data_IF_635246208092
#
_entry.id   IF_635246208092
#
_cell.length_a   1.000
_cell.length_b   1.000
_cell.length_c   1.000
_cell.angle_alpha   90.00
_cell.angle_beta   90.00
_cell.angle_gamma   90.00
#
_symmetry.space_group_name_H-M   'P 1'
#
loop_
_entity.id
_entity.type
_entity.pdbx_description
1 polymer ?
#
# COMPACT_ATOMS: atom_id res chain seq x y z
N UNK A 1 -11.00 6.93 -31.71
CA UNK A 1 -9.59 6.87 -31.40
C UNK A 1 -8.85 6.22 -32.31
N UNK A 2 -8.91 5.79 -33.26
CA UNK A 2 -8.51 5.22 -34.68
C UNK A 2 -8.46 6.75 -35.97
N UNK A 3 -9.75 7.40 -35.61
CA UNK A 3 -9.76 7.91 -36.43
C UNK A 3 -9.25 9.65 -36.41
N UNK A 4 -8.70 9.34 -35.12
CA UNK A 4 -8.41 10.87 -34.55
C UNK A 4 -6.77 11.10 -34.68
N UNK A 5 -6.01 10.00 -34.80
CA UNK A 5 -4.72 9.76 -34.84
C UNK A 5 -3.78 9.65 -35.44
N UNK A 6 -4.48 8.61 -36.39
CA UNK A 6 -3.49 8.31 -38.10
C UNK A 6 -2.58 7.17 -37.35
N UNK A 7 -2.54 6.57 -36.37
CA UNK A 7 -1.89 5.65 -36.00
C UNK A 7 -2.82 4.13 -36.03
N UNK A 8 -3.03 3.27 -37.05
CA UNK A 8 -3.27 2.11 -37.11
C UNK A 8 -2.61 1.40 -36.11
N UNK A 9 -3.18 0.54 -35.09
CA UNK A 9 -2.46 -0.03 -33.90
C UNK A 9 -1.79 -1.59 -34.67
N UNK A 10 -0.99 -1.15 -35.02
CA UNK A 10 0.16 -2.85 -35.84
C UNK A 10 -0.31 -3.83 -34.52
N UNK A 11 -1.06 -4.57 -35.29
CA UNK A 11 -1.41 -6.13 -34.53
C UNK A 11 0.32 -6.73 -34.26
N UNK A 12 0.27 -6.39 -32.90
CA UNK A 12 2.08 -6.38 -32.17
C UNK A 12 2.17 -8.36 -32.19
N UNK A 13 1.71 -8.86 -33.22
CA UNK A 13 2.65 -10.58 -33.42
C UNK A 13 3.64 -10.77 -32.01
N UNK A 14 3.35 -10.77 -31.06
CA UNK A 14 4.14 -12.02 -29.89
C UNK A 14 4.94 -12.94 -30.43
N UNK A 15 6.27 -13.01 -30.46
CA UNK A 15 6.90 -14.19 -31.09
C UNK A 15 6.87 -15.32 -29.75
N UNK A 16 6.00 -16.53 -29.95
CA UNK A 16 5.74 -17.20 -29.22
C UNK A 16 7.29 -18.43 -28.51
N UNK A 17 8.00 -17.22 -27.77
CA UNK A 17 8.96 -17.55 -27.12
C UNK A 17 8.60 -18.06 -25.71
N UNK A 18 9.65 -18.71 -25.21
CA UNK A 18 9.31 -18.98 -23.82
C UNK A 18 9.16 -18.08 -22.79
N UNK A 19 7.95 -17.83 -22.38
CA UNK A 19 7.71 -16.72 -21.32
C UNK A 19 9.18 -16.64 -19.96
N UNK A 20 9.38 -15.66 -19.69
CA UNK A 20 10.03 -15.25 -18.35
C UNK A 20 9.62 -16.03 -17.08
N UNK A 21 10.45 -17.21 -16.65
CA UNK A 21 10.41 -17.98 -15.57
C UNK A 21 9.67 -17.33 -14.08
N UNK A 22 8.63 -17.08 -14.06
CA UNK A 22 7.93 -15.53 -12.61
C UNK A 22 8.37 -16.34 -11.46
N UNK A 23 8.76 -17.16 -11.14
CA UNK A 23 9.67 -17.98 -10.00
C UNK A 23 10.83 -17.15 -9.69
N UNK A 24 11.31 -16.68 -10.56
CA UNK A 24 12.86 -15.90 -10.28
C UNK A 24 12.85 -14.64 -9.67
N UNK A 25 11.42 -13.97 -10.07
CA UNK A 25 10.66 -12.64 -9.27
C UNK A 25 10.39 -13.05 -7.75
N UNK A 26 10.82 -14.15 -6.84
CA UNK A 26 10.69 -14.96 -5.70
C UNK A 26 11.75 -14.81 -5.25
N UNK A 27 13.20 -14.45 -5.95
CA UNK A 27 14.26 -14.51 -5.09
C UNK A 27 13.92 -13.30 -4.38
N UNK A 28 14.21 -12.29 -4.93
CA UNK A 28 14.44 -10.81 -3.91
C UNK A 28 13.38 -10.78 -2.53
N UNK A 29 11.95 -10.80 -3.10
CA UNK A 29 11.12 -11.06 -1.87
C UNK A 29 11.66 -11.92 -0.35
N UNK A 30 12.12 -12.82 -1.14
CA UNK A 30 12.70 -14.58 0.18
C UNK A 30 13.86 -13.58 0.85
N UNK A 31 14.96 -12.72 -0.07
CA UNK A 31 15.88 -12.10 0.69
C UNK A 31 15.40 -10.95 1.71
N UNK A 32 14.49 -10.27 1.42
CA UNK A 32 13.65 -9.23 1.86
C UNK A 32 13.12 -9.96 3.46
N UNK A 33 12.08 -11.38 2.98
CA UNK A 33 11.68 -11.85 4.17
C UNK A 33 12.57 -12.17 4.90
N UNK A 34 13.83 -13.04 4.86
CA UNK A 34 14.53 -13.31 5.86
C UNK A 34 15.16 -12.05 6.92
N UNK A 35 15.35 -10.95 6.03
CA UNK A 35 15.96 -9.50 6.37
C UNK A 35 14.46 -9.22 7.27
N UNK A 36 13.70 -9.00 7.00
CA UNK A 36 12.26 -8.21 7.55
C UNK A 36 12.52 -9.40 9.04
N UNK A 37 12.01 -10.86 9.26
CA UNK A 37 12.50 -11.14 10.09
C UNK A 37 13.62 -11.27 11.51
N UNK A 38 14.57 -11.19 10.40
CA UNK A 38 15.66 -11.01 11.13
C UNK A 38 15.42 -9.53 12.20
N UNK A 39 15.48 -8.10 11.45
CA UNK A 39 15.08 -7.07 11.76
C UNK A 39 14.19 -7.29 12.69
N UNK A 40 12.86 -7.64 12.78
CA UNK A 40 11.49 -8.23 13.98
C UNK A 40 11.80 -8.68 15.37
N UNK A 41 13.15 -9.52 15.33
CA UNK A 41 13.54 -9.93 15.93
C UNK A 41 14.45 -9.15 17.15
N UNK A 42 15.08 -8.50 16.36
CA UNK A 42 15.97 -7.29 17.21
C UNK A 42 15.43 -6.35 17.20
N UNK A 43 13.91 -6.01 16.92
CA UNK A 43 13.26 -4.49 17.10
C UNK A 43 12.95 -4.63 18.22
N UNK A 44 12.66 -5.84 19.51
CA UNK A 44 12.53 -6.25 21.12
C UNK A 44 11.50 -7.02 20.84
N UNK A 45 10.66 -7.14 22.44
CA UNK A 45 9.98 -8.11 22.75
C UNK A 45 8.62 -7.25 22.91
N UNK A 46 7.25 -8.35 22.66
CA UNK A 46 7.52 -10.03 22.34
C UNK A 46 7.98 -9.56 20.69
N UNK A 47 8.84 -11.09 20.33
CA UNK A 47 9.45 -11.20 18.78
C UNK A 47 8.75 -11.71 17.86
N UNK A 48 7.25 -11.82 18.46
CA UNK A 48 6.11 -12.76 17.80
C UNK A 48 5.36 -11.46 17.20
N UNK A 49 5.14 -10.25 17.97
CA UNK A 49 4.76 -9.29 18.03
C UNK A 49 5.30 -8.34 17.10
N UNK A 50 6.67 -8.16 17.14
CA UNK A 50 7.26 -7.46 16.20
C UNK A 50 7.69 -7.32 15.33
N UNK A 51 8.13 -8.57 14.62
CA UNK A 51 8.08 -9.92 13.53
C UNK A 51 6.73 -9.36 12.47
N UNK A 52 5.66 -9.65 13.46
CA UNK A 52 4.35 -10.13 12.93
C UNK A 52 4.18 -8.06 12.20
N UNK A 53 4.78 -7.05 13.11
CA UNK A 53 4.06 -5.97 12.81
C UNK A 53 5.04 -5.33 11.64
N UNK A 54 6.42 -6.01 11.43
CA UNK A 54 6.95 -5.73 10.26
C UNK A 54 6.78 -6.21 9.35
N UNK A 55 6.39 -7.82 8.98
CA UNK A 55 5.90 -8.49 8.17
C UNK A 55 4.60 -7.47 7.41
N UNK A 56 4.09 -7.24 8.30
CA UNK A 56 2.10 -6.57 7.90
C UNK A 56 2.39 -5.29 7.45
N UNK A 57 3.48 -4.37 8.22
CA UNK A 57 3.52 -3.49 7.79
C UNK A 57 4.60 -3.27 6.49
N UNK A 58 5.55 -3.99 6.62
CA UNK A 58 5.63 -4.40 4.91
C UNK A 58 5.20 -4.21 3.83
N UNK A 59 4.53 -5.35 3.88
CA UNK A 59 3.38 -5.73 3.34
C UNK A 59 2.24 -4.62 2.83
N UNK A 60 1.87 -4.15 3.48
CA UNK A 60 0.79 -3.00 3.18
C UNK A 60 1.22 -2.31 2.60
N UNK A 61 2.87 -1.31 3.38
CA UNK A 61 2.92 -0.17 2.77
C UNK A 61 3.60 -0.40 1.07
N UNK A 62 4.43 -1.90 1.06
CA UNK A 62 5.03 -2.08 -0.12
C UNK A 62 3.30 -2.40 -1.25
N UNK A 63 2.24 -2.72 -0.76
CA UNK A 63 0.90 -2.78 -1.59
C UNK A 63 0.50 -1.34 -2.53
N UNK A 64 0.75 -0.26 -1.44
CA UNK A 64 -0.23 0.98 -1.32
C UNK A 64 1.17 1.68 -2.18
N UNK A 65 2.59 1.39 -2.33
CA UNK A 65 3.48 1.59 -2.64
C UNK A 65 3.28 1.33 -4.47
N UNK A 66 3.11 -0.09 -4.57
CA UNK A 66 3.21 -0.31 -5.62
C UNK A 66 2.14 0.23 -6.32
N UNK A 67 0.85 0.00 -5.97
CA UNK A 67 -0.14 0.67 -6.40
C UNK A 67 0.05 2.36 -6.63
N UNK A 68 0.09 3.10 -6.09
CA UNK A 68 0.86 4.39 -6.14
C UNK A 68 2.00 4.61 -7.08
N UNK A 69 3.30 3.67 -7.64
CA UNK A 69 4.32 3.77 -8.58
C UNK A 69 3.38 3.25 -9.68
N UNK A 70 2.47 2.34 -9.99
CA UNK A 70 2.10 1.96 -10.80
C UNK A 70 0.67 3.08 -11.57
N UNK A 71 0.27 3.63 -10.63
CA UNK A 71 -0.81 4.43 -10.96
C UNK A 71 0.10 6.06 -11.34
N UNK A 72 1.17 6.35 -10.69
CA UNK A 72 2.03 7.47 -11.59
C UNK A 72 2.31 6.70 -13.63
N UNK A 73 2.67 5.88 -13.46
CA UNK A 73 2.79 5.10 -14.99
C UNK A 73 1.81 5.24 -15.86
N UNK A 74 0.34 5.38 -15.11
CA UNK A 74 -0.70 5.69 -16.00
C UNK A 74 -0.74 6.84 -16.10
N UNK A 75 -0.54 7.89 -15.70
CA UNK A 75 -0.62 9.75 -16.40
C UNK A 75 0.73 9.65 -17.26
N UNK A 76 1.37 8.98 -17.83
CA UNK A 76 2.17 9.22 -18.84
C UNK A 76 2.50 8.23 -20.05
N UNK A 77 1.51 7.02 -19.37
CA UNK A 77 0.75 6.00 -20.89
C UNK A 77 -0.59 6.12 -20.64
N UNK A 78 -1.43 6.57 -21.52
CA UNK A 78 -2.49 6.30 -22.25
C UNK A 78 -2.88 4.79 -22.18
N UNK A 79 -3.58 4.26 -21.63
CA UNK A 79 -4.38 3.30 -22.60
C UNK A 79 -3.77 1.51 -21.99
N UNK A 80 -2.74 1.77 -20.47
CA UNK A 80 -3.02 0.43 -20.22
C UNK A 80 -3.74 -0.28 -19.18
N UNK A 81 -3.88 -1.19 -19.52
CA UNK A 81 -5.30 -2.11 -18.65
C UNK A 81 -5.30 -1.45 -16.67
N UNK A 82 -6.73 -1.81 -16.68
CA UNK A 82 -7.03 -1.06 -15.24
C UNK A 82 -6.89 -2.39 -14.46
N UNK A 83 -6.69 -3.62 -15.06
CA UNK A 83 -7.03 -4.71 -13.94
C UNK A 83 -5.42 -4.69 -12.91
N UNK A 84 -4.43 -4.81 -12.93
CA UNK A 84 -3.30 -4.72 -12.49
C UNK A 84 -3.42 -3.44 -11.19
N UNK A 85 -3.50 -2.51 -11.80
CA UNK A 85 -4.40 -1.49 -10.64
C UNK A 85 -5.15 -1.81 -9.78
N UNK A 86 -6.42 -2.07 -10.20
CA UNK A 86 -7.38 -2.41 -9.38
C UNK A 86 -7.13 -3.72 -8.46
N UNK A 87 -6.29 -4.76 -8.59
CA UNK A 87 -5.75 -5.56 -8.02
C UNK A 87 -5.00 -5.35 -6.70
N UNK A 88 -3.89 -3.99 -7.49
CA UNK A 88 -3.26 -3.59 -6.29
C UNK A 88 -4.00 -3.20 -4.63
N UNK A 89 -4.77 -2.12 -5.65
CA UNK A 89 -5.36 -1.54 -4.52
C UNK A 89 -6.61 -2.38 -3.94
N UNK A 90 -6.86 -3.79 -4.04
CA UNK A 90 -7.69 -4.47 -3.93
C UNK A 90 -6.69 -5.57 -2.62
N UNK A 91 -5.45 -5.57 -2.80
CA UNK A 91 -4.26 -5.78 -2.11
C UNK A 91 -4.19 -4.92 -0.93
N UNK A 92 -4.14 -3.98 -1.20
CA UNK A 92 -4.09 -2.89 -0.08
C UNK A 92 -5.22 -2.66 0.78
N UNK A 93 -6.07 -2.99 0.19
CA UNK A 93 -7.42 -2.82 1.16
C UNK A 93 -7.88 -4.49 2.02
N UNK A 94 -7.07 -5.04 1.29
CA UNK A 94 -7.46 -6.37 2.01
C UNK A 94 -6.14 -6.40 3.47
N UNK A 95 -4.90 -6.04 3.30
CA UNK A 95 -4.03 -6.25 3.99
C UNK A 95 -4.10 -4.94 5.58
N UNK A 96 -5.03 -3.79 4.96
CA UNK A 96 -5.07 -2.55 5.60
C UNK A 96 -5.31 -3.19 7.55
N UNK A 97 -6.95 -4.23 7.12
CA UNK A 97 -7.06 -4.51 8.87
C UNK A 97 -6.26 -5.70 9.59
N UNK A 98 -5.68 -6.22 9.27
CA UNK A 98 -4.52 -7.10 9.55
C UNK A 98 -3.12 -5.55 9.91
N UNK A 99 -2.91 -5.01 9.23
CA UNK A 99 -2.27 -3.57 9.76
C UNK A 99 -2.49 -2.73 10.74
N UNK A 100 -3.90 -2.72 10.57
CA UNK A 100 -4.96 -1.81 11.80
C UNK A 100 -4.69 -2.65 13.21
N UNK A 101 -5.17 -4.53 13.02
CA UNK A 101 -4.92 -5.27 14.16
C UNK A 101 -3.45 -5.53 14.85
N UNK A 102 -2.40 -5.48 14.02
CA UNK A 102 -1.16 -5.60 14.64
C UNK A 102 -0.40 -4.25 15.39
N UNK A 103 -1.29 -3.34 14.52
CA UNK A 103 -0.72 -1.68 15.41
C UNK A 103 -1.39 -1.86 16.80
N UNK A 104 -2.76 -2.52 17.11
CA UNK A 104 -3.65 -2.43 17.72
C UNK A 104 -3.74 -3.50 19.23
N UNK A 105 -2.73 -4.02 18.51
CA UNK A 105 -2.49 -5.33 19.34
C UNK A 105 -1.32 -4.44 20.82
N UNK A 106 -1.70 -5.61 22.17
CA UNK A 106 -1.13 -4.38 23.28
C UNK A 106 0.43 -4.89 23.60
N UNK A 107 1.36 -4.42 23.93
CA UNK A 107 1.30 -2.83 23.88
C UNK A 107 1.00 -2.14 22.52
N UNK A 108 0.50 -1.43 22.21
CA UNK A 108 0.16 -0.84 20.90
C UNK A 108 -0.58 0.59 21.22
N UNK A 109 -1.54 0.71 20.12
CA UNK A 109 -2.05 2.02 19.84
C UNK A 109 -2.68 3.05 20.73
N UNK A 110 -3.49 1.82 21.07
CA UNK A 110 -4.78 2.08 22.04
C UNK A 110 -3.71 2.21 23.30
N UNK A 111 -2.44 2.20 23.73
CA UNK A 111 -1.72 2.49 25.34
C UNK A 111 -1.46 3.96 24.91
N UNK A 112 -1.26 4.84 23.15
CA UNK A 112 -1.17 6.04 23.26
C UNK A 112 -1.69 6.77 23.45
N UNK A 113 -3.40 6.58 22.83
CA UNK A 113 -4.85 7.32 23.06
C UNK A 113 -5.17 7.27 24.30
N UNK A 114 -4.69 6.19 25.25
CA UNK A 114 -5.25 6.16 26.61
C UNK A 114 -4.68 6.69 27.05
N UNK A 115 -3.36 7.18 26.89
CA UNK A 115 -2.21 8.13 27.57
C UNK A 115 -1.26 7.62 28.69
N UNK A 116 -1.33 6.02 28.81
CA UNK A 116 -0.72 4.87 29.03
C UNK A 116 0.79 5.25 28.68
N UNK A 117 0.94 5.46 27.14
CA UNK A 117 1.92 6.05 26.62
C UNK A 117 2.00 7.33 25.94
N UNK A 118 2.81 8.34 26.90
CA UNK A 118 2.64 9.64 26.21
C UNK A 118 3.63 9.83 24.82
N UNK A 119 2.78 10.70 23.99
CA UNK A 119 3.55 10.66 22.56
C UNK A 119 4.12 11.80 22.42
N UNK A 120 4.48 12.78 23.62
CA UNK A 120 5.25 13.78 23.47
C UNK A 120 4.68 15.51 23.38
N UNK A 121 3.40 14.87 22.88
CA UNK A 121 1.99 16.08 21.64
C UNK A 121 1.19 16.03 22.65
N UNK A 122 0.81 15.87 23.56
CA UNK A 122 -0.54 15.88 24.37
C UNK A 122 -1.67 15.09 23.30
N UNK A 123 -1.43 13.68 23.36
CA UNK A 123 -2.39 13.37 22.32
C UNK A 123 -2.38 13.42 21.08
N UNK A 124 -1.79 14.31 20.19
CA UNK A 124 -1.57 14.91 18.96
C UNK A 124 -1.73 13.92 17.96
N UNK A 125 -0.42 12.94 17.97
CA UNK A 125 -0.06 11.87 17.25
C UNK A 125 -1.14 11.07 17.34
N UNK A 126 -1.44 10.61 18.90
CA UNK A 126 -2.80 9.55 18.33
C UNK A 126 -3.69 9.48 17.97
N UNK A 127 -4.23 11.26 17.76
CA UNK A 127 -5.06 11.50 16.96
C UNK A 127 -5.08 11.64 15.57
N UNK A 128 -3.79 12.24 14.90
CA UNK A 128 -3.39 12.16 13.61
C UNK A 128 -3.40 10.78 13.22
N UNK A 129 -2.37 10.08 14.15
CA UNK A 129 -2.85 7.88 13.55
C UNK A 129 -4.34 7.56 13.25
N UNK A 130 -5.20 8.08 13.43
CA UNK A 130 -6.59 7.76 13.91
C UNK A 130 -7.33 8.29 12.87
N UNK A 131 -6.45 9.42 12.25
CA UNK A 131 -7.28 10.15 11.11
C UNK A 131 -6.83 9.83 9.74
N UNK A 132 -5.46 9.54 9.93
CA UNK A 132 -4.63 8.63 9.10
C UNK A 132 -5.20 7.17 8.47
N UNK A 133 -5.17 6.27 9.77
CA UNK A 133 -5.90 5.30 9.60
C UNK A 133 -7.30 5.08 8.85
N UNK A 134 -8.42 5.50 9.64
CA UNK A 134 -9.18 6.13 8.80
C UNK A 134 -9.20 6.30 7.46
N UNK A 135 -8.89 8.00 6.90
CA UNK A 135 -8.50 8.22 5.41
C UNK A 135 -7.92 7.44 4.34
N UNK A 136 -6.94 6.62 4.98
CA UNK A 136 -6.42 5.43 4.56
C UNK A 136 -7.44 4.28 3.40
N UNK A 137 -8.39 3.80 4.93
CA UNK A 137 -9.55 2.82 4.20
C UNK A 137 -10.66 3.66 3.39
N UNK A 138 -10.98 4.77 3.99
CA UNK A 138 -12.09 5.63 2.71
C UNK A 138 -10.94 5.68 1.34
N UNK A 139 -9.98 6.55 1.51
CA UNK A 139 -9.52 6.64 -0.32
C UNK A 139 -9.06 5.28 -0.75
N UNK A 140 -8.99 4.15 0.12
CA UNK A 140 -8.88 3.02 -1.01
C UNK A 140 -10.39 2.60 -1.80
N UNK A 141 -11.30 2.75 -0.58
CA UNK A 141 -12.98 2.87 -1.38
C UNK A 141 -12.75 3.54 -2.53
N UNK A 142 -12.48 4.62 -2.11
CA UNK A 142 -13.16 5.42 -3.23
C UNK A 142 -11.98 5.52 -4.46
N UNK A 143 -10.97 5.33 -4.62
CA UNK A 143 -9.97 4.39 -5.30
C UNK A 143 -10.89 3.31 -6.05
N UNK A 144 -11.43 2.52 -5.45
CA UNK A 144 -11.49 1.60 -6.33
C UNK A 144 -12.80 1.32 -6.80
N UNK A 145 -13.61 2.97 -6.31
CA UNK A 145 -14.96 3.32 -6.86
C UNK A 145 -14.70 3.59 -7.71
N UNK A 146 -13.93 4.45 -8.46
CA UNK A 146 -13.06 5.35 -9.25
C UNK A 146 -13.05 4.46 -10.30
N UNK A 147 -12.27 3.71 -10.49
CA UNK A 147 -11.85 2.58 -11.32
C UNK A 147 -12.21 1.69 -11.66
N UNK A 148 -14.18 1.81 -10.98
CA UNK A 148 -14.83 0.85 -11.59
C UNK A 148 -15.80 1.87 -13.06
N UNK A 149 -15.66 3.21 -12.98
CA UNK A 149 -15.85 4.04 -14.04
C UNK A 149 -15.19 4.19 -15.06
N UNK A 150 -16.36 4.32 -16.72
CA UNK A 150 -15.79 3.57 -17.77
C UNK A 150 -14.63 5.12 -18.23
N UNK A 151 -14.75 6.01 -17.77
CA UNK A 151 -13.86 6.93 -18.45
C UNK A 151 -12.58 7.44 -18.04
N UNK A 152 -11.89 7.19 -18.77
CA UNK A 152 -10.18 7.21 -18.81
C UNK A 152 -9.94 8.45 -17.38
N UNK A 153 -11.01 9.43 -17.64
CA UNK A 153 -10.55 11.00 -16.29
C UNK A 153 -10.70 10.22 -14.88
N UNK A 154 -11.24 8.53 -14.75
CA UNK A 154 -11.47 8.49 -13.41
C UNK A 154 -10.02 7.39 -13.50
N UNK A 155 -9.56 7.04 -14.19
CA UNK A 155 -8.18 6.05 -13.95
C UNK A 155 -7.22 7.44 -13.32
N UNK A 156 -7.65 8.91 -13.83
CA UNK A 156 -6.39 9.87 -13.74
C UNK A 156 -6.94 10.40 -12.23
N UNK A 157 -7.94 10.76 -11.94
CA UNK A 157 -8.61 10.91 -10.55
C UNK A 157 -8.21 9.59 -9.30
N UNK A 158 -8.38 8.46 -9.60
CA UNK A 158 -7.96 7.06 -9.47
C UNK A 158 -6.36 7.03 -8.54
N UNK A 159 -5.32 7.75 -9.86
CA UNK A 159 -3.81 8.04 -9.40
C UNK A 159 -3.88 9.19 -8.03
N UNK A 160 -5.07 10.29 -8.50
CA UNK A 160 -4.80 11.14 -7.29
C UNK A 160 -4.81 10.93 -6.03
N UNK A 161 -5.65 9.84 -6.14
CA UNK A 161 -6.23 9.37 -4.59
C UNK A 161 -5.37 8.75 -4.09
N UNK A 162 -4.86 7.77 -5.11
CA UNK A 162 -3.49 7.21 -4.94
C UNK A 162 -2.79 7.53 -3.90
N UNK A 163 -2.04 9.02 -4.20
CA UNK A 163 -1.21 9.97 -4.19
C UNK A 163 -1.22 10.11 -2.31
N UNK A 164 -2.64 10.49 -1.83
CA UNK A 164 -3.33 10.88 -0.95
C UNK A 164 -3.08 9.07 0.03
N UNK A 165 -3.87 8.42 -0.80
CA UNK A 165 -4.05 7.11 0.29
C UNK A 165 -2.35 6.60 0.96
N UNK A 166 -1.05 6.44 -0.50
CA UNK A 166 0.61 6.27 0.25
C UNK A 166 0.92 7.31 1.51
N UNK A 167 0.20 8.47 1.66
CA UNK A 167 0.64 9.08 2.70
C UNK A 167 -0.35 9.44 4.09
N UNK A 168 -1.39 8.66 4.00
CA UNK A 168 -1.95 8.31 5.28
C UNK A 168 -1.92 7.30 5.31
N UNK A 169 -1.47 5.83 4.50
CA UNK A 169 -0.99 5.02 4.82
C UNK A 169 0.28 4.71 5.75
N UNK A 170 1.64 5.93 4.76
CA UNK A 170 2.34 6.31 6.06
C UNK A 170 2.72 6.29 6.83
N UNK A 171 1.76 7.63 7.19
CA UNK A 171 1.41 7.92 8.54
C UNK A 171 0.54 7.24 9.71
N UNK A 172 -0.43 6.09 8.86
CA UNK A 172 -0.56 5.06 9.94
C UNK A 172 0.32 3.88 10.25
N UNK A 173 1.09 3.82 9.74
CA UNK A 173 2.51 3.19 10.07
C UNK A 173 3.37 3.99 10.72
N UNK A 174 4.11 4.54 10.18
CA UNK A 174 5.63 5.36 10.88
C UNK A 174 4.98 6.02 12.12
N UNK A 175 3.91 6.88 12.03
CA UNK A 175 3.26 7.21 13.45
C UNK A 175 3.34 6.21 14.57
N UNK A 176 2.93 5.08 14.10
CA UNK A 176 2.81 4.23 15.30
C UNK A 176 4.08 3.64 15.91
N UNK A 177 5.02 3.29 15.21
CA UNK A 177 6.36 3.22 14.76
C UNK A 177 6.98 3.96 15.96
N UNK A 178 6.83 5.36 15.39
CA UNK A 178 7.21 6.44 16.33
C UNK A 178 7.38 6.66 17.46
N UNK A 179 5.59 6.21 18.09
CA UNK A 179 5.10 6.27 19.21
C UNK A 179 5.41 5.26 20.18
N UNK A 180 5.57 4.06 19.61
CA UNK A 180 5.68 2.44 20.01
C UNK A 180 7.27 2.08 20.52
N UNK A 181 8.21 2.94 19.76
CA UNK A 181 9.38 2.68 20.11
C UNK A 181 10.25 2.91 21.59
#
# INVERSE_FOLDING_TARGET
>A
VAAMTGIDKAKKTFEDGSEFPPALDLVAPLFGLVALIIAGIDAGEPQALAVARTLIGAMFLGAITDAMLLGHWYLVQPGLARGPLNELVRWTGYVWPFELAALLWPTGMVSVLNGTIDDGYNGMLGWFWVACAISTIILVFVTRAALKERQYSAVMAATGLLYLAILTAFGMDLVARATLA
#
